data_IF_874570844950
#
_entry.id   IF_874570844950
#
_cell.length_a   1.000
_cell.length_b   1.000
_cell.length_c   1.000
_cell.angle_alpha   90.00
_cell.angle_beta   90.00
_cell.angle_gamma   90.00
#
_symmetry.space_group_name_H-M   'P 1'
#
loop_
_entity.id
_entity.type
_entity.pdbx_description
1 polymer ?
#
# COMPACT_ATOMS: atom_id res chain seq x y z
N UNK A 1 8.20 2.63 -15.34
CA UNK A 1 6.83 2.57 -14.90
C UNK A 1 6.33 1.23 -15.34
N UNK A 2 6.52 0.11 -14.29
CA UNK A 2 6.13 -1.37 -14.93
C UNK A 2 4.98 -1.17 -15.40
N UNK A 3 4.58 -2.15 -16.88
CA UNK A 3 3.45 -2.51 -17.35
C UNK A 3 2.48 -2.84 -16.47
N UNK A 4 3.10 -3.74 -15.09
CA UNK A 4 1.33 -3.95 -14.09
C UNK A 4 0.88 -3.02 -13.48
N UNK A 5 1.52 -2.21 -13.55
CA UNK A 5 1.66 -0.83 -12.76
C UNK A 5 0.94 0.52 -13.55
N UNK A 6 1.21 0.65 -14.96
CA UNK A 6 0.40 1.10 -16.01
C UNK A 6 -1.33 0.09 -16.24
N UNK A 7 -0.91 -1.11 -16.02
CA UNK A 7 -2.43 -1.26 -15.90
C UNK A 7 -3.21 -1.30 -14.71
N UNK A 8 -2.27 -1.24 -13.88
CA UNK A 8 -3.73 -1.22 -12.95
C UNK A 8 -4.19 -0.03 -12.44
N UNK A 9 -3.23 1.49 -13.24
CA UNK A 9 -4.23 2.58 -13.02
C UNK A 9 -4.93 2.93 -14.21
N UNK A 10 -4.92 2.34 -15.71
CA UNK A 10 -6.10 2.35 -16.18
C UNK A 10 -7.34 1.66 -16.00
N UNK A 11 -6.94 0.21 -15.11
CA UNK A 11 -8.33 -0.14 -14.90
C UNK A 11 -9.25 1.17 -13.75
N UNK A 12 -8.43 1.20 -12.67
CA UNK A 12 -9.07 2.32 -12.00
C UNK A 12 -9.71 3.82 -12.56
N UNK A 13 -8.91 3.96 -13.78
CA UNK A 13 -9.77 5.16 -13.98
C UNK A 13 -10.58 4.43 -14.84
N UNK A 14 -10.93 3.72 -15.76
CA UNK A 14 -12.13 3.00 -16.17
C UNK A 14 -13.35 2.65 -15.25
N UNK A 15 -13.29 2.43 -14.27
CA UNK A 15 -13.83 2.06 -13.06
C UNK A 15 -14.70 3.73 -12.58
N UNK A 16 -13.62 4.60 -12.23
CA UNK A 16 -13.69 5.82 -12.09
C UNK A 16 -14.91 6.79 -13.48
N UNK A 17 -14.33 6.54 -14.41
CA UNK A 17 -14.67 7.36 -15.44
C UNK A 17 -16.76 7.12 -15.67
N UNK A 18 -17.11 5.29 -15.39
CA UNK A 18 -18.18 4.45 -15.46
C UNK A 18 -19.09 5.14 -14.63
N UNK A 19 -18.58 4.91 -13.02
CA UNK A 19 -19.47 5.44 -12.46
C UNK A 19 -19.38 6.70 -12.17
N UNK A 20 -18.70 8.05 -12.53
CA UNK A 20 -19.08 9.50 -12.69
C UNK A 20 -20.08 9.71 -13.75
N UNK A 21 -20.14 8.85 -14.66
CA UNK A 21 -20.95 8.43 -16.06
C UNK A 21 -22.36 8.02 -15.83
N UNK A 22 -22.42 7.33 -14.94
CA UNK A 22 -23.60 6.61 -14.18
C UNK A 22 -24.45 7.30 -13.43
N UNK A 23 -23.57 8.34 -12.37
CA UNK A 23 -24.47 9.08 -11.56
C UNK A 23 -24.19 10.77 -12.19
N UNK A 24 -23.82 10.75 -12.67
CA UNK A 24 -23.92 12.30 -13.44
C UNK A 24 -22.74 13.79 -12.22
N UNK A 25 -22.17 12.55 -12.03
CA UNK A 25 -20.73 13.83 -11.12
C UNK A 25 -19.57 13.53 -11.36
N UNK A 26 -18.95 14.64 -10.86
CA UNK A 26 -17.25 14.52 -11.01
C UNK A 26 -16.43 14.41 -9.70
N UNK A 27 -15.30 13.33 -10.02
CA UNK A 27 -14.49 13.91 -8.43
C UNK A 27 -14.16 14.96 -8.24
N UNK A 28 -14.22 15.23 -6.82
CA UNK A 28 -13.66 16.78 -5.69
C UNK A 28 -12.36 16.07 -5.88
N UNK A 29 -11.60 15.66 -6.02
CA UNK A 29 -10.28 14.98 -5.39
C UNK A 29 -9.36 15.50 -6.76
N UNK A 30 -8.04 16.27 -6.71
CA UNK A 30 -7.31 16.77 -7.62
C UNK A 30 -6.35 15.47 -8.45
N UNK A 31 -6.09 15.25 -9.66
CA UNK A 31 -5.49 14.61 -10.32
C UNK A 31 -3.93 14.36 -9.30
N UNK A 32 -3.40 15.15 -8.99
CA UNK A 32 -2.11 15.39 -8.26
C UNK A 32 -1.95 14.33 -7.26
N UNK A 33 -3.31 14.80 -6.40
CA UNK A 33 -3.72 13.94 -4.51
C UNK A 33 -3.71 12.35 -5.47
N UNK A 34 -4.41 11.95 -6.17
CA UNK A 34 -4.49 10.47 -6.31
C UNK A 34 -3.80 10.17 -6.94
N UNK A 35 -2.40 10.73 -8.18
CA UNK A 35 -1.56 9.90 -8.42
C UNK A 35 -0.48 9.84 -7.21
N UNK A 36 -0.37 11.01 -5.92
CA UNK A 36 0.21 10.46 -5.15
C UNK A 36 -0.20 9.27 -4.36
N UNK A 37 -1.06 9.12 -3.74
CA UNK A 37 -2.04 8.21 -3.16
C UNK A 37 -1.51 6.69 -3.62
N UNK A 38 -1.72 6.94 -5.69
CA UNK A 38 -1.53 5.56 -6.20
C UNK A 38 -0.09 5.24 -6.07
N UNK A 39 0.59 6.33 -6.17
CA UNK A 39 2.12 6.02 -5.77
C UNK A 39 2.28 5.23 -4.72
N UNK A 40 1.86 6.23 -3.57
CA UNK A 40 2.33 5.30 -2.04
C UNK A 40 1.47 4.07 -2.08
N UNK A 41 0.42 3.52 -2.55
CA UNK A 41 -0.56 2.43 -2.61
C UNK A 41 0.39 1.19 -3.14
N UNK A 42 1.58 1.77 -3.98
CA UNK A 42 2.18 0.50 -4.81
C UNK A 42 3.38 0.64 -4.04
N UNK A 43 4.31 1.97 -3.05
CA UNK A 43 4.91 1.35 -2.26
C UNK A 43 4.81 0.03 -1.03
N UNK A 44 3.63 0.57 -0.15
CA UNK A 44 3.29 -0.11 0.35
C UNK A 44 3.03 -1.53 0.26
N UNK A 45 2.60 -1.98 -0.59
CA UNK A 45 2.48 -3.35 -1.66
C UNK A 45 3.94 -3.59 -1.74
N UNK A 46 5.14 -3.14 -1.39
CA UNK A 46 6.06 -3.52 -1.88
C UNK A 46 6.21 -3.55 -3.32
N UNK A 47 5.72 -2.71 -4.42
CA UNK A 47 5.84 -2.76 -5.53
C UNK A 47 6.39 -1.13 -5.81
N UNK A 48 7.21 -0.21 -5.42
CA UNK A 48 7.43 1.14 -5.65
C UNK A 48 8.44 0.87 -7.37
N UNK A 49 8.03 1.84 -7.89
CA UNK A 49 8.15 2.18 -9.15
C UNK A 49 9.75 2.24 -9.48
N UNK A 50 11.00 2.07 -8.42
CA UNK A 50 12.56 1.89 -8.57
C UNK A 50 12.70 0.57 -8.29
N UNK A 51 11.83 -0.33 -8.11
CA UNK A 51 11.71 -2.04 -8.32
C UNK A 51 11.46 -2.35 -9.37
N UNK A 52 12.64 -2.92 -10.04
CA UNK A 52 12.48 -3.49 -11.09
C UNK A 52 13.30 -4.15 -11.39
N UNK A 53 13.08 -5.76 -12.18
CA UNK A 53 13.91 -6.89 -12.67
C UNK A 53 15.21 -6.72 -13.36
N UNK A 54 15.50 -5.27 -13.81
CA UNK A 54 16.96 -5.01 -14.60
C UNK A 54 17.98 -4.19 -13.66
N UNK A 55 17.68 -3.71 -13.04
CA UNK A 55 18.40 -2.91 -11.87
C UNK A 55 18.41 -3.22 -10.70
N UNK A 56 18.17 -4.61 -10.85
CA UNK A 56 18.88 -5.86 -9.10
C UNK A 56 18.54 -4.82 -8.17
N UNK A 57 17.70 -3.84 -7.78
CA UNK A 57 17.15 -2.93 -6.68
C UNK A 57 15.68 -4.11 -5.84
N UNK A 58 15.90 -4.13 -4.41
CA UNK A 58 15.41 -4.85 -4.09
C UNK A 58 14.76 -4.22 -2.67
N UNK A 59 13.14 -4.23 -2.81
CA UNK A 59 12.54 -3.51 -1.22
C UNK A 59 12.84 -4.29 0.12
N UNK A 60 12.42 -3.83 1.03
CA UNK A 60 12.71 -3.98 2.34
C UNK A 60 11.10 -4.08 2.93
N UNK A 61 10.44 -2.84 1.96
CA UNK A 61 9.16 -2.46 2.18
C UNK A 61 9.25 -1.55 3.84
N UNK A 62 10.04 -0.71 4.27
CA UNK A 62 9.54 -0.06 5.10
C UNK A 62 9.27 0.86 5.46
N UNK A 63 8.25 1.54 4.08
CA UNK A 63 7.06 1.89 4.49
C UNK A 63 5.83 1.17 5.13
N UNK A 64 5.44 -0.29 4.97
CA UNK A 64 4.59 -1.26 6.05
C UNK A 64 5.29 -1.43 6.74
N UNK A 65 6.50 -1.20 7.58
CA UNK A 65 6.63 -1.10 8.76
C UNK A 65 6.26 -0.48 9.48
N UNK A 66 6.63 0.88 8.98
CA UNK A 66 6.62 2.26 9.75
C UNK A 66 4.95 2.46 10.12
N UNK A 67 3.75 1.85 9.07
CA UNK A 67 2.72 1.85 9.23
C UNK A 67 1.69 1.29 10.11
N UNK A 68 2.94 -0.43 10.25
CA UNK A 68 2.37 -1.27 11.36
C UNK A 68 2.76 -0.94 12.55
N UNK A 69 3.80 -0.65 12.64
CA UNK A 69 4.42 0.23 14.32
C UNK A 69 3.56 1.46 14.78
N UNK A 70 2.91 2.44 13.59
CA UNK A 70 2.40 3.47 14.08
C UNK A 70 1.08 2.84 14.36
N UNK A 71 0.24 2.25 13.62
CA UNK A 71 -0.79 1.16 14.36
C UNK A 71 -0.82 0.77 15.91
N UNK A 72 0.38 -0.24 15.70
CA UNK A 72 0.73 -0.83 17.12
C UNK A 72 0.78 0.48 18.22
N UNK A 73 1.30 1.54 18.09
CA UNK A 73 1.64 2.36 18.78
C UNK A 73 0.37 3.36 19.41
N UNK A 74 -0.51 3.56 18.21
CA UNK A 74 -1.81 4.25 18.55
C UNK A 74 -2.76 3.33 19.13
N UNK A 75 -2.63 1.97 19.02
CA UNK A 75 -3.83 1.13 19.12
C UNK A 75 -3.02 0.36 20.76
N UNK A 76 -2.08 0.71 21.20
CA UNK A 76 -1.63 -0.35 22.58
C UNK A 76 -2.44 -0.11 23.74
N UNK A 77 -3.40 1.53 23.73
CA UNK A 77 -3.43 1.27 25.21
C UNK A 77 -5.21 1.96 24.74
N UNK A 78 -5.81 1.57 23.42
CA UNK A 78 -7.12 1.97 23.02
C UNK A 78 -8.32 1.50 24.39
N UNK A 79 -8.87 1.87 24.27
CA UNK A 79 -10.46 1.57 25.55
C UNK A 79 -11.57 2.01 24.36
N UNK A 80 -12.49 1.01 24.48
CA UNK A 80 -14.16 1.73 23.87
C UNK A 80 -14.90 1.37 24.97
N UNK A 81 -15.56 2.21 25.59
CA UNK A 81 -16.54 1.81 25.98
C UNK A 81 -18.20 2.87 25.87
N UNK A 82 -18.89 2.24 26.06
CA UNK A 82 -20.39 3.11 25.65
C UNK A 82 -21.34 2.29 26.63
N UNK A 83 -21.42 3.52 27.81
CA UNK A 83 -22.73 2.89 28.62
C UNK A 83 -23.70 3.95 28.38
N UNK A 84 -24.89 3.83 29.67
CA UNK A 84 -25.86 4.46 29.74
C UNK A 84 -27.54 4.05 29.33
N UNK A 85 -27.51 3.00 28.01
CA UNK A 85 -28.79 2.62 28.19
C UNK A 85 -28.72 0.98 26.93
N UNK A 86 -30.04 0.45 26.98
CA UNK A 86 -29.91 -0.56 26.26
C UNK A 86 -29.35 -0.51 24.66
N UNK A 87 -29.52 0.59 23.57
CA UNK A 87 -28.75 0.87 22.76
C UNK A 87 -27.16 0.97 23.07
N UNK A 88 -26.63 1.46 24.25
CA UNK A 88 -25.35 1.90 24.23
C UNK A 88 -24.88 -0.13 24.46
N UNK A 89 -25.56 -0.70 24.99
CA UNK A 89 -25.04 -1.95 25.26
C UNK A 89 -25.22 -2.76 23.72
N UNK A 90 -25.86 -2.43 23.28
CA UNK A 90 -25.84 -3.24 21.78
C UNK A 90 -24.97 -2.52 20.97
N UNK A 91 -24.49 -1.01 20.96
CA UNK A 91 -23.21 -0.23 20.22
C UNK A 91 -22.18 -1.15 20.71
N UNK A 92 -22.01 -1.40 21.92
CA UNK A 92 -20.83 -1.84 23.02
C UNK A 92 -20.52 -3.51 22.38
N UNK A 93 -21.73 -4.29 22.16
CA UNK A 93 -21.45 -5.20 21.61
C UNK A 93 -21.20 -5.72 19.95
N UNK A 94 -21.22 -4.44 19.46
CA UNK A 94 -20.75 -4.50 17.64
C UNK A 94 -19.47 -4.18 17.99
N UNK A 95 -19.10 -3.27 18.82
CA UNK A 95 -17.61 -2.46 18.90
C UNK A 95 -16.99 -3.80 18.99
N UNK A 96 -17.19 -4.46 20.40
CA UNK A 96 -16.79 -5.45 20.78
C UNK A 96 -16.17 -6.57 19.79
N UNK A 97 -17.35 -7.18 18.72
CA UNK A 97 -16.71 -8.09 17.68
C UNK A 97 -15.77 -7.27 16.52
N UNK A 98 -15.11 -5.95 16.47
CA UNK A 98 -14.72 -5.72 15.16
C UNK A 98 -13.57 -4.89 16.11
N UNK A 99 -13.22 -5.30 18.00
CA UNK A 99 -12.11 -4.62 18.49
C UNK A 99 -10.49 -4.85 17.72
N UNK A 100 -10.61 -6.29 17.46
CA UNK A 100 -9.43 -6.63 16.78
C UNK A 100 -9.12 -6.46 15.61
N UNK A 101 -10.06 -5.79 14.64
CA UNK A 101 -9.99 -5.27 13.61
C UNK A 101 -9.38 -3.50 13.53
N UNK A 102 -8.95 -2.88 14.33
CA UNK A 102 -8.74 -1.73 14.71
C UNK A 102 -7.50 -1.53 14.40
N UNK A 103 -6.52 -2.06 14.91
CA UNK A 103 -5.15 -2.18 14.80
C UNK A 103 -4.81 -1.99 13.16
N UNK A 104 -5.61 -3.21 12.81
CA UNK A 104 -5.26 -3.56 10.73
C UNK A 104 -6.05 -1.99 9.92
N UNK A 105 -7.20 -1.70 10.84
CA UNK A 105 -7.55 -0.45 10.54
C UNK A 105 -6.80 0.93 10.36
N UNK A 106 -6.47 1.33 11.06
CA UNK A 106 -5.75 2.02 12.00
C UNK A 106 -4.24 1.97 10.54
N UNK A 107 -3.24 0.99 10.59
CA UNK A 107 -2.84 0.50 9.71
C UNK A 107 -3.02 0.95 8.34
N UNK A 108 -4.09 0.60 7.55
CA UNK A 108 -4.95 1.04 5.88
C UNK A 108 -4.76 2.63 6.37
N UNK A 109 -4.88 2.90 7.07
CA UNK A 109 -5.54 4.72 7.31
C UNK A 109 -4.14 4.97 7.12
N UNK A 110 -2.89 4.91 7.99
CA UNK A 110 -1.95 5.37 8.02
C UNK A 110 -0.99 5.15 6.37
N UNK A 111 -1.25 4.06 6.10
CA UNK A 111 -0.82 3.33 4.59
C UNK A 111 -1.26 4.29 3.49
N UNK A 112 -3.12 4.52 3.71
CA UNK A 112 -3.55 5.21 2.10
C UNK A 112 -4.03 7.01 2.55
N UNK A 113 -3.68 6.97 3.75
CA UNK A 113 -3.76 8.33 4.03
C UNK A 113 -5.69 8.69 4.73
N UNK A 114 -6.11 7.99 3.83
CA UNK A 114 -7.79 7.83 4.27
C UNK A 114 -8.29 6.44 4.14
N UNK A 115 -8.83 6.10 4.85
CA UNK A 115 -10.44 4.93 4.46
C UNK A 115 -10.92 5.40 5.14
N UNK A 116 -12.25 4.92 4.41
CA UNK A 116 -13.82 4.75 5.38
C UNK A 116 -14.32 3.26 5.50
N UNK A 117 -14.64 3.67 6.92
CA UNK A 117 -15.69 2.41 7.28
C UNK A 117 -17.02 2.34 7.14
N UNK A 118 -17.54 1.55 6.04
CA UNK A 118 -19.42 1.61 6.22
C UNK A 118 -19.74 0.40 6.50
N UNK A 119 -21.02 0.71 6.92
CA UNK A 119 -21.83 -0.48 7.40
C UNK A 119 -22.72 -0.98 6.36
N UNK A 120 -22.24 -2.73 6.73
CA UNK A 120 -23.10 -4.07 5.53
C UNK A 120 -23.98 -4.76 6.21
N UNK A 121 -24.78 -4.26 7.11
CA UNK A 121 -25.58 -5.27 7.99
C UNK A 121 -25.16 -5.90 8.56
N UNK A 122 -23.94 -6.32 8.78
CA UNK A 122 -23.23 -7.62 9.64
C UNK A 122 -22.10 -7.41 10.60
N UNK A 123 -21.39 -6.01 9.87
CA UNK A 123 -19.88 -5.51 10.25
C UNK A 123 -19.83 -4.37 9.35
N UNK A 124 -18.56 -4.13 9.21
CA UNK A 124 -17.99 -2.83 8.86
C UNK A 124 -17.15 -3.32 7.21
N UNK A 125 -17.63 -3.13 6.27
CA UNK A 125 -16.95 -2.57 5.00
C UNK A 125 -15.87 -1.88 5.39
N UNK A 126 -14.27 -1.60 4.74
CA UNK A 126 -13.09 -1.09 4.70
C UNK A 126 -13.21 -0.57 3.43
N UNK A 127 -13.28 0.52 2.88
CA UNK A 127 -12.82 1.14 1.40
C UNK A 127 -11.49 2.06 1.89
N UNK A 128 -10.78 1.42 0.59
CA UNK A 128 -9.17 2.65 0.58
C UNK A 128 -9.62 3.62 -0.48
N UNK A 129 -8.59 4.78 -0.81
CA UNK A 129 -8.72 5.89 -1.88
C UNK A 129 -8.95 4.87 -3.07
N UNK A 130 -8.63 3.60 -3.41
CA UNK A 130 -8.54 3.12 -4.67
C UNK A 130 -10.22 2.16 -4.91
N UNK A 131 -11.09 2.51 -4.25
CA UNK A 131 -12.42 1.74 -4.24
C UNK A 131 -13.63 2.92 -4.26
N UNK A 132 -13.37 4.34 -3.87
CA UNK A 132 -14.30 5.17 -3.58
C UNK A 132 -13.86 6.44 -4.66
N UNK A 133 -14.87 7.16 -5.17
CA UNK A 133 -14.99 8.73 -5.78
C UNK A 133 -15.32 9.29 -4.80
N UNK A 134 -14.77 10.39 -4.27
CA UNK A 134 -15.57 11.40 -3.48
C UNK A 134 -15.96 12.93 -4.50
N UNK A 135 -17.53 12.78 -4.68
CA UNK A 135 -18.42 14.02 -5.41
C UNK A 135 -18.60 14.94 -4.64
N UNK A 136 -18.43 15.27 -3.31
CA UNK A 136 -19.24 16.15 -2.51
C UNK A 136 -18.71 16.19 -1.24
N UNK A 137 -18.11 17.52 -1.00
CA UNK A 137 -17.15 17.93 0.23
C UNK A 137 -17.28 19.09 0.63
N UNK A 138 -16.95 19.55 2.19
CA UNK A 138 -16.63 20.59 2.64
C UNK A 138 -15.72 21.07 3.46
N UNK A 139 -15.61 22.03 4.64
CA UNK A 139 -14.25 21.95 5.54
C UNK A 139 -15.01 20.74 6.83
N UNK A 140 -16.52 20.43 6.87
CA UNK A 140 -16.65 20.23 7.85
C UNK A 140 -16.87 18.32 7.10
N UNK A 141 -17.08 18.21 6.38
CA UNK A 141 -17.26 16.48 5.99
C UNK A 141 -17.21 16.36 4.58
N UNK A 142 -17.46 15.26 4.36
CA UNK A 142 -17.43 14.49 2.60
C UNK A 142 -19.23 13.87 2.87
N UNK A 143 -19.88 14.84 1.96
CA UNK A 143 -21.56 14.75 1.48
C UNK A 143 -21.98 13.42 0.61
N UNK A 144 -21.07 13.59 -0.63
CA UNK A 144 -21.24 13.07 -2.00
C UNK A 144 -19.96 11.84 -1.61
N UNK A 145 -20.40 10.53 -1.97
CA UNK A 145 -19.38 9.68 -2.38
C UNK A 145 -19.82 8.49 -2.94
N UNK A 146 -19.20 7.70 -3.88
CA UNK A 146 -19.65 6.39 -4.57
C UNK A 146 -18.11 5.66 -4.38
N UNK A 147 -18.88 4.68 -3.76
CA UNK A 147 -18.06 3.53 -3.17
C UNK A 147 -18.07 2.49 -4.64
N UNK A 148 -16.84 1.71 -4.84
CA UNK A 148 -16.95 0.47 -5.85
C UNK A 148 -16.69 -1.06 -4.55
N UNK A 149 -18.05 -1.54 -4.81
CA UNK A 149 -17.82 -3.15 -4.37
C UNK A 149 -17.18 -4.27 -5.47
N UNK A 150 -16.55 -5.25 -5.18
CA UNK A 150 -16.81 -6.31 -6.48
C UNK A 150 -16.74 -7.69 -6.06
N UNK A 151 -17.11 -8.50 -6.46
CA UNK A 151 -16.64 -10.00 -6.26
C UNK A 151 -16.70 -11.09 -7.52
N UNK A 152 -16.47 -12.20 -7.42
CA UNK A 152 -16.04 -12.78 -8.73
C UNK A 152 -16.36 -14.00 -8.30
N UNK A 153 -17.52 -14.74 -9.54
CA UNK A 153 -18.15 -15.94 -8.82
C UNK A 153 -18.65 -16.51 -10.46
N UNK A 154 -18.20 -17.62 -10.49
CA UNK A 154 -18.21 -18.52 -11.85
C UNK A 154 -17.83 -17.92 -12.98
N UNK A 155 -16.48 -17.45 -13.19
CA UNK A 155 -15.20 -16.82 -13.87
C UNK A 155 -15.73 -15.71 -14.63
N UNK A 156 -17.17 -15.26 -14.01
CA UNK A 156 -17.52 -13.91 -13.90
C UNK A 156 -16.96 -12.81 -12.91
N UNK A 157 -16.96 -11.67 -13.18
CA UNK A 157 -16.58 -10.55 -12.05
C UNK A 157 -17.94 -9.64 -11.75
N UNK A 158 -18.19 -8.81 -10.86
CA UNK A 158 -19.37 -8.26 -10.20
C UNK A 158 -18.83 -7.31 -9.97
N UNK A 159 -19.13 -6.01 -10.33
CA UNK A 159 -19.14 -4.86 -9.89
C UNK A 159 -20.68 -4.20 -9.46
N UNK A 160 -20.40 -3.62 -8.16
CA UNK A 160 -21.49 -2.63 -7.78
C UNK A 160 -20.46 -1.07 -7.38
N UNK A 161 -21.44 -0.24 -7.97
CA UNK A 161 -21.38 1.51 -7.52
C UNK A 161 -22.46 1.66 -6.60
N UNK A 162 -22.02 2.14 -5.58
CA UNK A 162 -23.07 2.50 -4.54
C UNK A 162 -22.61 4.14 -4.22
N UNK A 163 -23.39 4.85 -4.38
CA UNK A 163 -23.06 6.54 -4.45
C UNK A 163 -24.30 6.95 -3.43
N UNK A 164 -23.84 7.39 -2.39
CA UNK A 164 -24.41 7.83 -1.34
C UNK A 164 -24.66 9.65 -1.30
N UNK A 165 -25.21 10.03 -1.17
CA UNK A 165 -25.59 11.54 -1.35
C UNK A 165 -26.85 12.90 -0.53
N UNK A 166 -26.22 13.35 0.10
CA UNK A 166 -27.71 14.27 0.69
C UNK A 166 -28.38 15.28 -0.67
N UNK A 167 -29.46 15.44 -0.84
CA UNK A 167 -30.52 15.79 -2.10
C UNK A 167 -31.02 17.61 -1.64
N UNK A 168 -30.87 18.47 -1.64
CA UNK A 168 -30.96 19.63 -1.71
C UNK A 168 -33.08 19.40 -1.96
N UNK A 169 -34.19 19.03 -1.74
CA UNK A 169 -35.58 18.96 -2.05
C UNK A 169 -36.10 20.49 -1.35
N UNK A 170 -36.98 20.94 -2.53
CA UNK A 170 -37.90 21.94 -2.27
C UNK A 170 -39.27 22.03 -2.33
N UNK A 171 -40.00 22.14 -0.80
CA UNK A 171 -41.27 21.78 -1.13
C UNK A 171 -42.20 22.76 -0.24
N UNK A 172 -42.43 23.85 -1.27
CA UNK A 172 -42.75 24.94 -1.03
C UNK A 172 -41.66 25.88 -0.65
N UNK A 173 -42.56 26.67 0.14
CA UNK A 173 -41.36 27.02 1.37
C UNK A 173 -40.66 26.48 2.00
N UNK A 174 -40.49 25.83 2.20
CA UNK A 174 -39.66 24.22 3.31
C UNK A 174 -38.07 23.84 2.22
N UNK A 175 -37.32 23.90 2.63
CA UNK A 175 -35.97 22.91 2.05
C UNK A 175 -35.79 21.73 2.98
N UNK A 176 -35.45 20.64 2.58
CA UNK A 176 -34.73 19.33 3.39
C UNK A 176 -34.13 19.18 2.61
N UNK A 177 -33.29 18.07 3.17
CA UNK A 177 -31.95 17.56 2.69
C UNK A 177 -31.91 15.80 3.28
N UNK A 178 -32.20 15.40 2.38
CA UNK A 178 -32.45 14.15 2.51
C UNK A 178 -31.52 12.90 2.32
N UNK A 179 -31.32 12.06 2.48
CA UNK A 179 -30.19 10.77 2.41
C UNK A 179 -30.50 10.00 1.69
N UNK A 180 -30.25 10.05 0.22
CA UNK A 180 -30.20 8.76 -0.63
C UNK A 180 -28.98 7.98 -0.83
N UNK A 181 -29.17 6.37 -1.08
CA UNK A 181 -28.19 5.57 -1.42
C UNK A 181 -28.71 4.91 -2.54
N UNK A 182 -28.02 4.88 -3.88
CA UNK A 182 -28.31 4.32 -5.16
C UNK A 182 -27.35 3.74 -5.87
N UNK A 183 -27.69 2.40 -6.43
CA UNK A 183 -26.79 1.14 -6.51
C UNK A 183 -27.18 0.50 -8.03
N UNK A 184 -25.66 0.73 -8.89
CA UNK A 184 -25.79 0.66 -10.27
C UNK A 184 -24.90 -1.20 -9.93
N UNK A 185 -25.33 -2.22 -10.84
CA UNK A 185 -24.35 -3.43 -10.78
C UNK A 185 -24.24 -3.89 -12.14
N UNK A 186 -22.77 -4.74 -12.16
CA UNK A 186 -22.54 -4.55 -13.55
C UNK A 186 -21.88 -6.36 -13.63
N UNK A 187 -21.90 -7.15 -15.11
CA UNK A 187 -21.38 -7.99 -15.02
C UNK A 187 -20.03 -7.50 -16.29
N UNK A 188 -19.04 -8.68 -15.97
CA UNK A 188 -17.69 -8.72 -16.85
C UNK A 188 -17.59 -9.46 -16.42
N UNK A 189 -16.61 -10.45 -18.51
CA UNK A 189 -15.83 -11.37 -18.02
C UNK A 189 -14.13 -11.43 -17.77
N UNK A 190 -14.25 -9.78 -17.71
CA UNK A 190 -12.59 -9.60 -17.16
C UNK A 190 -12.57 -8.84 -15.95
N UNK A 191 -11.72 -9.29 -15.07
CA UNK A 191 -11.53 -8.06 -13.69
C UNK A 191 -11.38 -6.81 -14.28
N UNK A 192 -10.83 -6.60 -15.37
CA UNK A 192 -10.20 -4.98 -16.07
C UNK A 192 -11.07 -4.21 -16.81
N UNK A 193 -12.78 -4.80 -16.87
CA UNK A 193 -13.44 -4.44 -17.52
C UNK A 193 -14.52 -4.09 -16.35
N UNK A 194 -15.40 -2.77 -16.74
CA UNK A 194 -16.45 -2.61 -15.05
C UNK A 194 -17.92 -3.76 -16.30
N UNK A 195 -17.84 -4.38 -17.70
CA UNK A 195 -18.93 -5.08 -18.39
C UNK A 195 -20.13 -4.31 -18.71
N UNK A 196 -21.13 -4.94 -19.02
CA UNK A 196 -22.67 -4.97 -19.12
C UNK A 196 -23.33 -4.79 -17.77
N UNK A 197 -24.60 -3.36 -17.79
CA UNK A 197 -25.47 -3.73 -16.65
C UNK A 197 -26.25 -5.01 -16.44
N UNK A 198 -26.50 -4.76 -14.99
CA UNK A 198 -27.11 -5.86 -14.59
C UNK A 198 -27.81 -5.80 -13.63
N UNK A 199 -29.62 -6.32 -13.50
CA UNK A 199 -30.26 -6.02 -12.11
C UNK A 199 -29.83 -6.86 -10.96
N UNK A 200 -29.56 -6.34 -9.95
CA UNK A 200 -29.44 -6.38 -8.31
C UNK A 200 -29.54 -7.79 -8.02
N UNK A 201 -31.09 -7.83 -8.53
CA UNK A 201 -31.82 -9.19 -8.06
C UNK A 201 -30.61 -10.61 -8.73
N UNK A 202 -30.08 -10.49 -9.40
CA UNK A 202 -29.06 -11.33 -10.27
C UNK A 202 -27.75 -11.66 -9.35
N UNK A 203 -27.80 -10.69 -8.62
CA UNK A 203 -26.49 -10.69 -8.16
C UNK A 203 -26.08 -11.27 -6.62
N UNK A 204 -25.10 -11.10 -5.57
CA UNK A 204 -25.32 -10.99 -4.34
C UNK A 204 -25.80 -9.83 -3.22
N UNK A 205 -26.45 -8.88 -4.53
CA UNK A 205 -26.82 -7.91 -3.75
C UNK A 205 -28.43 -7.54 -3.83
N UNK A 206 -29.14 -9.04 -4.03
CA UNK A 206 -30.17 -8.96 -4.13
C UNK A 206 -31.28 -8.18 -3.29
N UNK A 207 -30.64 -8.10 -2.27
CA UNK A 207 -31.52 -7.52 -0.86
C UNK A 207 -31.40 -5.79 -1.24
N UNK A 208 -30.57 -5.11 -1.82
CA UNK A 208 -30.55 -4.02 -2.14
C UNK A 208 -31.59 -3.18 -3.27
N UNK A 209 -31.68 -2.03 -2.74
CA UNK A 209 -33.08 -1.46 -4.07
C UNK A 209 -31.37 -0.44 -4.85
N UNK A 210 -32.15 -0.13 -5.98
CA UNK A 210 -31.46 0.40 -7.01
C UNK A 210 -31.63 2.23 -6.13
N UNK A 211 -32.25 2.66 -5.66
CA UNK A 211 -32.67 3.65 -5.25
C UNK A 211 -33.15 3.66 -3.52
N UNK A 212 -32.94 3.94 -2.59
CA UNK A 212 -33.33 3.84 -1.19
C UNK A 212 -34.41 4.98 -1.15
N UNK A 213 -35.81 4.90 -0.47
CA UNK A 213 -36.55 6.06 0.12
C UNK A 213 -35.55 7.14 0.83
N UNK A 214 -36.21 8.34 1.02
CA UNK A 214 -35.64 9.43 1.41
C UNK A 214 -35.31 9.05 3.24
N UNK A 215 -33.94 9.17 3.36
CA UNK A 215 -33.82 9.26 4.43
C UNK A 215 -33.38 10.36 5.39
N UNK A 216 -34.52 10.70 6.25
CA UNK A 216 -34.58 11.60 6.70
C UNK A 216 -35.01 11.38 8.93
N UNK A 217 -34.52 12.11 9.93
CA UNK A 217 -35.46 12.05 11.15
C UNK A 217 -36.45 11.96 11.09
N UNK A 218 -37.15 12.01 11.93
CA UNK A 218 -38.64 11.59 12.23
C UNK A 218 -39.58 13.11 12.47
N UNK A 219 -38.66 14.01 12.07
CA UNK A 219 -39.03 15.58 12.12
C UNK A 219 -39.07 16.18 10.72
N UNK A 220 -38.59 15.27 9.55
CA UNK A 220 -37.84 15.97 8.23
C UNK A 220 -36.52 16.73 8.47
N UNK A 221 -36.01 16.41 9.39
CA UNK A 221 -34.63 17.33 9.84
C UNK A 221 -33.67 16.19 9.01
N UNK A 222 -32.26 16.54 8.48
CA UNK A 222 -31.03 16.25 7.90
C UNK A 222 -30.52 15.53 8.52
N UNK A 223 -30.08 14.05 8.65
CA UNK A 223 -29.55 13.60 9.69
C UNK A 223 -28.21 13.63 10.13
N UNK A 224 -27.72 13.45 11.04
CA UNK A 224 -26.63 14.67 11.83
C UNK A 224 -25.27 14.13 10.78
N UNK A 225 -25.07 13.29 9.53
CA UNK A 225 -24.61 12.85 8.70
C UNK A 225 -24.24 11.57 8.25
N UNK A 226 -23.11 11.40 7.04
CA UNK A 226 -23.27 10.80 6.32
C UNK A 226 -23.58 8.87 6.77
N UNK A 227 -23.57 7.86 6.46
CA UNK A 227 -23.62 6.62 6.75
C UNK A 227 -22.12 5.86 6.53
N UNK A 228 -21.66 6.79 6.56
CA UNK A 228 -20.06 5.84 7.07
C UNK A 228 -19.27 6.77 7.88
N UNK A 229 -17.94 5.72 8.48
CA UNK A 229 -17.08 7.01 8.88
C UNK A 229 -15.73 7.10 8.23
N UNK A 230 -14.96 8.06 8.88
CA UNK A 230 -14.10 8.42 7.91
C UNK A 230 -12.63 8.25 9.13
N UNK A 231 -11.73 7.57 8.56
CA UNK A 231 -10.06 7.40 9.42
C UNK A 231 -9.33 8.61 8.41
N UNK A 232 -9.10 9.44 8.63
CA UNK A 232 -7.99 10.23 7.76
C UNK A 232 -6.35 10.16 8.60
N UNK A 233 -5.31 10.66 7.88
CA UNK A 233 -4.12 11.11 8.62
C UNK A 233 -4.38 12.19 9.49
N UNK A 234 -3.35 12.32 10.55
CA UNK A 234 -3.60 13.32 11.23
C UNK A 234 -2.65 14.37 10.54
N UNK A 235 -2.04 14.17 9.65
CA UNK A 235 -1.14 14.90 8.96
C UNK A 235 -1.83 16.47 8.17
N UNK A 236 -1.11 17.72 7.91
CA UNK A 236 -1.80 18.69 6.83
C UNK A 236 -1.42 17.93 5.76
N UNK A 237 -2.22 18.10 4.63
CA UNK A 237 -2.25 17.62 3.33
C UNK A 237 -1.70 19.26 2.95
N UNK A 238 -0.12 19.26 2.21
CA UNK A 238 0.66 19.90 1.46
C UNK A 238 0.46 20.02 0.32
N UNK A 239 0.27 18.92 0.17
CA UNK A 239 0.23 18.88 -2.00
C UNK A 239 -1.31 19.56 -2.16
N UNK A 240 -2.56 18.87 -1.72
CA UNK A 240 -3.32 20.15 -1.95
C UNK A 240 -4.69 20.14 -0.67
N UNK A 241 -4.77 21.62 -0.19
CA UNK A 241 -4.75 21.54 1.38
C UNK A 241 -5.98 21.54 1.27
N UNK A 242 -7.30 21.72 -0.31
CA UNK A 242 -8.51 21.66 -0.40
C UNK A 242 -8.92 20.26 -0.32
N UNK A 243 -8.70 19.17 -0.25
CA UNK A 243 -8.68 17.84 -0.63
C UNK A 243 -8.86 17.57 0.83
N UNK A 244 -10.52 16.68 0.68
CA UNK A 244 -11.00 15.76 1.78
C UNK A 244 -9.70 14.43 2.55
N UNK A 245 -9.31 14.44 1.40
CA UNK A 245 -8.16 12.87 1.41
C UNK A 245 -6.66 13.41 2.46
N UNK A 246 -6.56 12.48 3.64
CA UNK A 246 -4.92 12.67 3.64
C UNK A 246 -4.12 12.53 2.76
N UNK A 247 -2.72 12.66 3.82
CA UNK A 247 -1.50 12.16 2.87
C UNK A 247 -1.27 10.70 3.38
N UNK A 248 -0.78 10.05 2.94
CA UNK A 248 -0.08 8.20 3.60
C UNK A 248 1.21 8.91 4.46
N UNK A 249 0.93 8.30 5.64
CA UNK A 249 1.99 8.87 6.89
C UNK A 249 3.53 8.77 6.00
N UNK A 250 3.99 8.39 5.06
CA UNK A 250 5.65 8.24 4.74
C UNK A 250 5.46 8.80 3.36
N UNK A 251 4.37 9.56 2.96
CA UNK A 251 4.32 10.81 1.60
C UNK A 251 5.29 11.46 1.15
N UNK A 252 6.14 12.19 2.60
CA UNK A 252 7.30 13.38 2.63
C UNK A 252 8.95 12.06 2.05
N UNK A 253 8.50 11.35 2.61
CA UNK A 253 9.88 10.03 3.00
C UNK A 253 9.73 9.29 1.63
N UNK A 254 9.56 9.77 0.42
CA UNK A 254 9.45 8.83 -0.13
C UNK A 254 10.71 8.59 -1.12
N UNK A 255 11.63 9.63 -1.45
CA UNK A 255 12.85 9.63 -2.38
C UNK A 255 13.69 8.79 -1.11
N UNK A 256 13.85 9.07 0.34
CA UNK A 256 14.63 8.65 0.91
C UNK A 256 13.77 6.63 1.59
N UNK A 257 13.08 6.33 1.24
CA UNK A 257 12.53 5.09 0.67
C UNK A 257 13.10 4.54 0.04
N UNK A 258 13.26 5.02 -1.17
CA UNK A 258 14.18 5.07 -2.55
C UNK A 258 15.69 4.73 -2.39
N UNK A 259 16.15 5.28 -1.77
CA UNK A 259 17.52 5.61 -1.22
C UNK A 259 17.77 4.35 -0.26
N UNK A 260 17.03 4.17 0.48
CA UNK A 260 17.14 3.13 1.43
C UNK A 260 17.19 1.90 0.43
N UNK A 261 16.56 1.56 0.08
CA UNK A 261 15.97 0.58 -0.79
C UNK A 261 17.24 -0.12 -1.88
N UNK A 262 18.09 1.17 -2.52
CA UNK A 262 19.13 0.92 -3.15
C UNK A 262 20.17 0.72 -1.79
N UNK A 263 20.69 1.71 -1.03
CA UNK A 263 21.59 0.85 -0.15
C UNK A 263 21.06 -0.23 0.68
N UNK A 264 20.52 -0.64 0.99
CA UNK A 264 20.21 -2.10 1.15
C UNK A 264 20.60 -3.38 0.07
N UNK A 265 20.22 -3.04 -1.54
CA UNK A 265 20.41 -4.11 -2.25
C UNK A 265 21.71 -3.98 -2.57
N UNK A 266 22.70 -2.53 -2.49
CA UNK A 266 24.14 -2.19 -2.53
C UNK A 266 24.84 -3.31 -1.79
N UNK A 267 23.99 -3.19 -0.07
CA UNK A 267 24.67 -4.13 0.76
C UNK A 267 24.61 -5.78 0.42
N UNK A 268 23.73 -6.21 0.43
CA UNK A 268 23.36 -7.75 0.00
C UNK A 268 24.73 -7.68 -1.45
N UNK A 269 24.29 -6.56 -2.40
CA UNK A 269 25.02 -6.87 -3.60
C UNK A 269 26.82 -7.17 -3.03
N UNK A 270 27.55 -6.53 -2.36
CA UNK A 270 28.50 -6.31 -1.51
C UNK A 270 29.27 -7.91 -0.74
N UNK A 271 27.82 -8.23 -0.05
CA UNK A 271 28.28 -9.48 0.27
C UNK A 271 28.28 -10.69 -0.51
N UNK A 272 27.57 -10.76 -1.78
CA UNK A 272 27.85 -11.44 -2.87
C UNK A 272 29.53 -11.16 -3.16
N UNK A 273 29.64 -9.83 -3.82
CA UNK A 273 30.96 -9.83 -4.39
C UNK A 273 31.98 -9.69 -3.69
N UNK A 274 31.83 -9.78 -2.32
CA UNK A 274 32.89 -10.24 -1.34
C UNK A 274 33.53 -11.82 -1.32
N UNK A 275 32.67 -12.66 -1.70
CA UNK A 275 33.44 -13.89 -2.08
C UNK A 275 34.40 -14.19 -2.58
N UNK A 276 35.80 -14.90 -1.86
CA UNK A 276 37.35 -14.98 -2.16
C UNK A 276 36.66 -15.66 -3.98
N UNK A 277 37.56 -14.53 -4.45
CA UNK A 277 38.09 -15.03 -6.15
C UNK A 277 39.20 -15.36 -6.29
N UNK A 278 39.53 -16.35 -7.11
CA UNK A 278 40.72 -16.90 -7.75
C UNK A 278 40.84 -16.77 -8.94
N UNK A 279 41.85 -16.02 -9.44
CA UNK A 279 42.14 -16.01 -10.77
C UNK A 279 43.30 -16.67 -11.03
N UNK A 280 43.14 -17.63 -11.80
CA UNK A 280 43.67 -18.77 -12.68
C UNK A 280 44.37 -18.84 -13.67
N UNK A 281 45.20 -19.01 -14.12
CA UNK A 281 45.67 -19.26 -16.01
C UNK A 281 44.97 -20.96 -16.56
N UNK A 282 44.60 -21.30 -17.93
CA UNK A 282 44.79 -22.74 -18.25
C UNK A 282 45.16 -23.13 -17.60
N UNK A 283 46.79 -22.76 -17.60
CA UNK A 283 47.68 -23.81 -17.42
C UNK A 283 47.53 -24.52 -16.05
N UNK A 284 47.60 -23.91 -14.66
CA UNK A 284 47.06 -24.35 -13.60
C UNK A 284 46.02 -25.03 -13.49
N UNK A 285 44.87 -24.48 -14.40
CA UNK A 285 43.17 -25.09 -13.93
C UNK A 285 42.87 -26.43 -14.47
N UNK A 286 43.46 -26.25 -15.59
CA UNK A 286 42.99 -27.29 -16.53
C UNK A 286 44.40 -28.19 -17.27
N UNK A 287 45.80 -27.83 -16.69
CA UNK A 287 47.40 -28.77 -16.92
C UNK A 287 47.25 -28.49 -18.27
N UNK A 288 48.55 -28.44 -18.53
CA UNK A 288 49.74 -27.98 -19.53
C UNK A 288 50.03 -29.68 -20.36
N UNK A 289 49.82 -30.04 -21.13
CA UNK A 289 50.11 -31.81 -21.41
C UNK A 289 48.87 -32.94 -21.14
N UNK A 290 49.43 -34.13 -21.73
CA UNK A 290 48.33 -35.08 -21.32
C UNK A 290 48.18 -35.99 -20.33
N UNK A 291 49.45 -35.07 -19.26
CA UNK A 291 49.79 -36.22 -18.00
C UNK A 291 49.50 -35.30 -16.66
N UNK A 292 49.09 -34.14 -16.85
CA UNK A 292 49.06 -33.59 -15.67
C UNK A 292 47.32 -33.44 -15.11
N UNK A 293 46.55 -34.12 -13.90
CA UNK A 293 45.70 -34.16 -13.79
C UNK A 293 45.53 -32.71 -12.69
N UNK A 294 45.41 -31.57 -12.65
CA UNK A 294 44.56 -30.56 -12.35
C UNK A 294 43.30 -30.94 -11.63
N UNK A 295 42.91 -30.20 -10.46
CA UNK A 295 41.75 -30.56 -9.34
C UNK A 295 40.64 -30.20 -10.78
N UNK A 296 40.83 -29.18 -11.58
CA UNK A 296 39.37 -29.49 -12.37
C UNK A 296 39.88 -29.26 -13.98
N UNK A 297 41.13 -30.84 -14.02
CA UNK A 297 41.27 -31.05 -15.49
C UNK A 297 39.97 -31.78 -15.79
N UNK A 298 39.28 -30.97 -17.08
CA UNK A 298 38.48 -31.72 -18.25
C UNK A 298 36.80 -30.80 -17.56
N UNK A 299 37.18 -29.98 -16.87
CA UNK A 299 35.98 -28.78 -16.45
C UNK A 299 35.98 -28.05 -17.77
N UNK A 300 34.29 -27.54 -18.12
CA UNK A 300 34.28 -26.06 -19.27
C UNK A 300 34.54 -25.01 -18.52
N UNK A 301 34.64 -24.08 -18.59
CA UNK A 301 34.63 -23.00 -17.49
C UNK A 301 33.38 -22.64 -17.14
N UNK A 302 32.24 -23.26 -17.72
CA UNK A 302 30.80 -22.89 -17.17
C UNK A 302 30.36 -23.77 -15.76
N UNK A 303 30.78 -25.13 -15.80
CA UNK A 303 31.21 -26.32 -14.56
C UNK A 303 31.75 -25.79 -13.62
N UNK A 304 33.07 -24.52 -13.39
CA UNK A 304 33.72 -23.98 -12.49
C UNK A 304 32.97 -23.47 -11.39
N UNK A 305 33.30 -23.42 -10.13
CA UNK A 305 32.88 -22.82 -9.20
C UNK A 305 32.68 -21.23 -9.44
N UNK A 306 32.12 -21.03 -9.16
CA UNK A 306 31.75 -19.11 -9.79
C UNK A 306 32.79 -17.95 -9.19
N UNK A 307 33.41 -18.34 -8.01
CA UNK A 307 34.47 -17.76 -7.14
C UNK A 307 35.95 -18.22 -8.18
N UNK A 308 36.06 -19.22 -9.11
CA UNK A 308 36.83 -19.43 -10.11
C UNK A 308 36.75 -18.69 -10.93
N UNK A 309 37.78 -17.97 -11.46
CA UNK A 309 38.29 -17.16 -13.07
C UNK A 309 38.79 -17.64 -14.02
N UNK A 310 38.69 -18.55 -14.83
CA UNK A 310 39.72 -18.44 -15.67
C UNK A 310 40.61 -16.91 -16.57
N UNK A 311 41.65 -16.92 -16.23
CA UNK A 311 42.20 -15.34 -17.23
C UNK A 311 43.29 -16.03 -17.97
N UNK A 312 43.38 -15.92 -19.45
CA UNK A 312 44.06 -15.90 -20.46
C UNK A 312 45.62 -15.48 -20.11
N UNK A 313 46.18 -16.40 -19.77
CA UNK A 313 47.90 -16.59 -19.77
C UNK A 313 48.80 -15.91 -21.02
N UNK A 314 49.52 -15.17 -21.29
CA UNK A 314 50.35 -14.93 -22.42
C UNK A 314 51.43 -16.39 -22.44
N UNK A 315 51.20 -17.45 -21.92
CA UNK A 315 51.50 -18.54 -22.24
C UNK A 315 53.29 -18.60 -21.80
N UNK A 316 53.85 -18.09 -21.15
CA UNK A 316 55.14 -18.11 -20.48
C UNK A 316 55.70 -18.07 -18.96
N UNK A 317 54.18 -17.58 -18.28
CA UNK A 317 54.02 -18.05 -16.71
C UNK A 317 52.96 -18.68 -16.50
N UNK A 318 52.72 -19.30 -15.34
CA UNK A 318 51.63 -19.75 -14.68
C UNK A 318 51.07 -18.24 -13.27
N UNK A 319 49.55 -17.83 -14.02
CA UNK A 319 49.29 -17.10 -13.35
C UNK A 319 48.53 -17.16 -12.33
N UNK A 320 48.32 -17.23 -11.29
CA UNK A 320 47.63 -17.53 -10.19
C UNK A 320 47.41 -16.16 -9.03
N UNK A 321 45.80 -15.75 -8.88
CA UNK A 321 45.75 -14.29 -8.21
C UNK A 321 44.61 -14.75 -6.74
N UNK A 322 44.68 -15.05 -5.86
CA UNK A 322 43.92 -14.44 -4.79
C UNK A 322 43.45 -13.52 -4.55
N UNK A 323 42.36 -12.93 -4.61
CA UNK A 323 41.03 -11.33 -3.99
C UNK A 323 40.65 -12.13 -2.98
N UNK A 324 40.88 -11.69 -2.15
CA UNK A 324 39.46 -11.13 -0.83
C UNK A 324 39.18 -10.06 -0.72
N UNK A 325 38.02 -10.17 -0.86
CA UNK A 325 37.62 -8.10 -0.69
C UNK A 325 37.36 -7.95 0.88
N UNK A 326 38.14 -6.83 1.24
CA UNK A 326 37.21 -6.50 2.58
C UNK A 326 35.54 -6.22 2.78
N UNK A 327 34.63 -6.83 3.63
CA UNK A 327 33.93 -6.11 3.62
C UNK A 327 33.89 -5.05 4.49
N UNK A 328 32.83 -3.80 3.66
CA UNK A 328 33.03 -2.63 4.41
C UNK A 328 31.35 -2.59 4.76
N UNK A 329 31.24 -3.79 5.74
CA UNK A 329 30.15 -3.77 6.64
C UNK A 329 29.28 -2.60 8.00
N UNK A 330 30.14 -2.33 8.00
CA UNK A 330 29.59 -1.57 9.77
C UNK A 330 29.76 0.34 9.05
N UNK A 331 30.07 0.47 7.95
CA UNK A 331 30.19 1.76 7.43
C UNK A 331 28.70 1.99 6.86
N UNK A 332 28.42 0.83 6.23
CA UNK A 332 27.13 0.26 5.62
C UNK A 332 26.12 0.33 6.04
N UNK A 333 26.22 -0.47 7.04
CA UNK A 333 25.06 -0.40 8.45
C UNK A 333 24.51 0.79 9.04
N UNK A 334 26.24 1.66 9.26
CA UNK A 334 25.85 3.15 9.43
C UNK A 334 24.98 3.74 8.16
N UNK A 335 25.64 3.97 7.54
CA UNK A 335 24.88 4.46 6.23
C UNK A 335 23.29 4.40 6.05
N UNK A 336 22.59 3.22 6.34
CA UNK A 336 21.47 2.72 6.71
C UNK A 336 20.85 2.82 7.51
N UNK A 337 21.11 3.12 8.79
CA UNK A 337 20.81 3.56 9.83
C UNK A 337 20.40 5.05 9.92
N UNK A 338 21.51 6.37 8.98
CA UNK A 338 21.21 7.18 9.03
C UNK A 338 19.55 7.51 8.41
N UNK A 339 19.52 6.79 7.45
CA UNK A 339 18.45 6.53 6.26
C UNK A 339 17.20 6.29 6.62
N UNK A 340 17.46 5.07 7.75
CA UNK A 340 16.15 4.96 8.48
C UNK A 340 15.54 5.88 10.01
N UNK A 341 16.71 6.62 9.85
CA UNK A 341 16.47 7.48 11.21
C UNK A 341 15.82 8.88 10.25
N UNK A 342 16.34 9.65 8.95
CA UNK A 342 15.76 9.88 8.12
C UNK A 342 14.26 10.11 8.25
N UNK A 343 13.95 8.84 7.47
CA UNK A 343 12.54 8.68 6.68
C UNK A 343 11.59 8.18 8.60
N UNK A 344 12.18 7.79 9.31
CA UNK A 344 11.60 8.04 11.01
C UNK A 344 11.29 9.07 11.03
N UNK A 345 12.20 10.45 11.10
CA UNK A 345 11.75 11.83 11.28
C UNK A 345 10.95 12.09 10.38
N UNK A 346 10.93 12.26 9.08
CA UNK A 346 9.82 12.73 8.43
C UNK A 346 8.45 12.01 8.46
N UNK A 347 8.28 10.99 9.00
CA UNK A 347 7.51 9.94 9.71
C UNK A 347 7.06 10.19 10.84
N UNK A 348 7.50 11.52 11.61
CA UNK A 348 7.08 11.71 13.21
C UNK A 348 7.44 10.91 14.16
N UNK A 349 8.68 9.99 13.83
CA UNK A 349 9.39 9.67 14.94
C UNK A 349 10.50 9.91 15.31
N UNK A 350 11.24 9.99 16.54
CA UNK A 350 12.04 10.51 17.12
C UNK A 350 13.70 9.34 16.46
N UNK A 351 14.77 10.37 16.25
CA UNK A 351 15.87 9.98 15.75
C UNK A 351 16.61 8.83 16.35
N UNK A 352 16.79 7.90 15.38
CA UNK A 352 17.37 6.71 16.01
C UNK A 352 15.86 5.76 16.40
N UNK A 353 14.83 6.21 16.38
CA UNK A 353 14.02 4.92 16.94
C UNK A 353 14.13 3.73 16.09
N UNK A 354 13.86 4.03 14.99
CA UNK A 354 14.44 2.77 13.99
C UNK A 354 15.82 2.39 13.35
N UNK A 355 16.44 1.79 14.42
CA UNK A 355 17.78 1.26 13.87
C UNK A 355 18.60 -0.04 13.59
N UNK A 356 19.32 -0.48 12.80
CA UNK A 356 19.97 -1.69 12.88
C UNK A 356 21.33 -2.05 13.71
N UNK A 357 20.85 -2.16 15.27
CA UNK A 357 22.02 -2.17 15.73
C UNK A 357 21.93 -3.74 16.27
N UNK A 358 22.85 -4.30 16.50
CA UNK A 358 23.13 -5.98 17.15
C UNK A 358 23.42 -5.38 18.76
N UNK A 359 23.79 -4.38 19.24
CA UNK A 359 24.36 -3.90 20.85
C UNK A 359 23.23 -3.42 21.64
N UNK A 360 21.97 -2.53 20.64
CA UNK A 360 20.83 -2.19 21.08
C UNK A 360 19.73 -3.44 21.25
N UNK A 361 19.51 -4.73 22.02
CA UNK A 361 18.28 -5.38 21.72
C UNK A 361 17.23 -4.25 21.79
N UNK A 362 16.36 -4.61 21.77
CA UNK A 362 15.27 -3.79 21.30
C UNK A 362 14.67 -3.10 22.77
N UNK A 363 15.32 -1.68 22.23
CA UNK A 363 14.64 -1.09 24.07
C UNK A 363 13.08 -0.79 23.60
N UNK A 364 12.27 -1.73 24.47
CA UNK A 364 11.33 -2.09 24.53
C UNK A 364 10.53 -0.52 25.27
N UNK A 365 9.57 -0.33 24.70
CA UNK A 365 9.13 1.07 24.88
C UNK A 365 8.77 1.41 26.52
N UNK A 366 9.13 0.55 27.29
CA UNK A 366 8.85 0.54 28.98
C UNK A 366 10.56 1.00 29.70
N UNK A 367 10.76 1.68 28.71
CA UNK A 367 12.44 2.34 28.85
C UNK A 367 12.57 3.82 28.64
N UNK A 368 11.68 4.00 28.04
CA UNK A 368 11.35 6.00 27.84
C UNK A 368 10.68 6.86 29.07
#
# INVERSE_FOLDING_TARGET
>A
MGLITWAKKVIGMIFKRQAEEDFNVESVVSPEMESKITECANIYRGTPYWVNADDNVKTINFAKAICSETARLATLAIGIQIDGSARAAWLQEQIDKIYFQIRHWVEYGMAYGTIILKPNGKGLDIFTPMDFIITDCDNEGIYGIVFKDSYSENDKYYTRFEYHRFVEVKDGENTYYPYYISNRAYVSRSAKSVGDPIALNRTKWSDLLPETPPILKASNEKIDGPMFGILRTPQANNLDISSPLGLPMYAEAIEELKDLDVAYSRNVGEIFDSEKIILADDQLMFGSGTNIKGRYAGMSNEKLPHYVKNVFGNGTESFYQEIVPSLNTDIRITGINNLLSFVGFKCGYSNGYFVLDEKTGMVTATQV
#
